data_IF_195638808704
#
_entry.id   IF_195638808704
#
_cell.length_a   1.000
_cell.length_b   1.000
_cell.length_c   1.000
_cell.angle_alpha   90.00
_cell.angle_beta   90.00
_cell.angle_gamma   90.00
#
_symmetry.space_group_name_H-M   'P 1'
#
loop_
_entity.id
_entity.type
_entity.pdbx_description
1 polymer ?
#
# COMPACT_ATOMS: atom_id res chain seq x y z
N UNK A 1 6.52 -16.14 -5.49
CA UNK A 1 6.47 -14.47 -4.66
C UNK A 1 7.59 -13.36 -5.16
N UNK A 2 7.33 -12.26 -5.57
CA UNK A 2 8.22 -11.41 -6.19
C UNK A 2 8.14 -10.38 -5.61
N UNK A 3 8.40 -9.39 -5.20
CA UNK A 3 9.12 -8.38 -4.48
C UNK A 3 9.26 -7.19 -5.60
N UNK A 4 8.37 -6.10 -5.71
CA UNK A 4 8.94 -5.08 -7.00
C UNK A 4 7.76 -3.80 -6.35
N UNK A 5 8.72 -2.58 -6.94
CA UNK A 5 8.16 -1.53 -6.92
C UNK A 5 6.54 -1.49 -7.70
N UNK A 6 5.52 -0.57 -6.69
CA UNK A 6 4.57 -0.42 -6.81
C UNK A 6 4.18 0.34 -7.79
N UNK A 7 3.72 -0.05 -9.27
CA UNK A 7 2.96 0.60 -9.89
C UNK A 7 1.47 1.60 -10.12
N UNK A 8 0.89 2.34 -11.26
CA UNK A 8 0.14 2.93 -10.99
C UNK A 8 -1.38 1.74 -11.37
N UNK A 9 -1.16 0.47 -11.89
CA UNK A 9 -1.93 -0.24 -12.18
C UNK A 9 -1.97 -1.39 -10.77
N UNK A 10 -1.02 -1.05 -10.00
CA UNK A 10 -1.36 -1.61 -8.40
C UNK A 10 -2.08 -1.37 -7.43
N UNK A 11 -2.72 0.07 -8.14
CA UNK A 11 -2.96 1.12 -7.20
C UNK A 11 -4.26 0.42 -6.33
N UNK A 12 -5.55 0.04 -7.36
CA UNK A 12 -6.76 -0.44 -6.85
C UNK A 12 -6.80 -2.04 -6.34
N UNK A 13 -5.77 -2.54 -6.67
CA UNK A 13 -5.50 -4.14 -5.77
C UNK A 13 -4.80 -3.80 -4.44
N UNK A 14 -3.96 -2.67 -4.44
CA UNK A 14 -3.60 -2.13 -3.02
C UNK A 14 -4.26 -1.34 -1.78
N UNK A 15 -5.41 -0.78 -2.65
CA UNK A 15 -5.89 -0.16 -1.52
C UNK A 15 -7.08 -1.17 -1.17
N UNK A 16 -7.67 -2.54 -1.83
CA UNK A 16 -8.30 -3.57 -1.73
C UNK A 16 -8.03 -4.31 -0.23
N UNK A 17 -6.23 -4.86 -0.79
CA UNK A 17 -5.28 -5.39 -0.21
C UNK A 17 -5.38 -4.62 1.75
N UNK A 18 -5.59 -3.10 1.66
CA UNK A 18 -5.37 -2.38 2.98
C UNK A 18 -6.47 -2.70 3.39
N UNK A 19 -7.53 -2.30 2.85
CA UNK A 19 -8.56 -2.57 3.61
C UNK A 19 -9.07 -3.67 4.05
N UNK A 20 -8.75 -5.01 3.23
CA UNK A 20 -9.00 -5.70 3.72
C UNK A 20 -8.17 -6.40 4.89
N UNK A 21 -7.01 -6.09 4.74
CA UNK A 21 -5.86 -6.22 6.11
C UNK A 21 -6.62 -5.73 7.31
N UNK A 22 -6.73 -4.37 7.47
CA UNK A 22 -7.35 -3.41 8.63
C UNK A 22 -8.51 -4.11 8.99
N UNK A 23 -9.77 -4.54 8.08
CA UNK A 23 -11.27 -4.56 8.22
C UNK A 23 -11.32 -5.10 9.94
N UNK A 24 -11.19 -5.68 10.45
CA UNK A 24 -11.03 -6.52 11.69
C UNK A 24 -9.61 -6.37 12.27
N UNK A 25 -9.17 -5.28 12.52
CA UNK A 25 -7.91 -4.97 13.17
C UNK A 25 -8.30 -4.16 14.88
N UNK A 26 -7.95 -4.72 15.48
CA UNK A 26 -8.44 -4.09 16.78
C UNK A 26 -8.27 -2.65 16.67
N UNK A 27 -6.71 -2.35 16.43
CA UNK A 27 -6.45 -0.57 16.23
C UNK A 27 -6.68 -0.17 14.77
N UNK A 28 -7.84 -0.54 14.13
CA UNK A 28 -7.86 0.41 13.29
C UNK A 28 -8.94 1.36 12.96
N UNK A 29 -8.23 2.59 12.51
CA UNK A 29 -9.68 3.80 11.81
C UNK A 29 -10.32 3.75 10.95
N UNK A 30 -10.02 2.45 9.80
CA UNK A 30 -11.46 2.26 8.45
C UNK A 30 -10.70 3.07 7.71
N UNK A 31 -9.73 3.80 7.79
CA UNK A 31 -9.19 4.59 6.54
C UNK A 31 -7.86 4.39 5.95
N UNK A 32 -6.96 3.20 6.98
CA UNK A 32 -5.51 2.99 6.26
C UNK A 32 -5.83 3.03 4.69
N UNK A 33 -6.30 2.22 4.14
CA UNK A 33 -6.33 2.28 2.62
C UNK A 33 -6.43 3.70 1.58
N UNK A 34 -7.24 4.88 2.64
CA UNK A 34 -7.43 6.67 2.45
C UNK A 34 -5.76 6.90 3.05
N UNK A 35 -5.28 6.29 4.06
CA UNK A 35 -3.74 7.14 4.19
C UNK A 35 -2.50 6.89 3.39
N UNK A 36 -3.15 5.54 3.00
CA UNK A 36 -1.68 4.71 1.74
C UNK A 36 -2.06 5.97 0.30
N UNK A 37 -3.00 6.48 0.19
CA UNK A 37 -3.82 7.68 -0.97
C UNK A 37 -3.28 8.40 -0.75
N UNK A 38 -3.21 9.18 0.52
CA UNK A 38 -2.81 10.64 1.18
C UNK A 38 -1.14 10.85 0.84
N UNK A 39 -0.74 9.49 1.14
CA UNK A 39 0.89 9.27 1.43
C UNK A 39 1.21 9.52 0.30
N UNK A 40 0.78 8.65 -1.25
CA UNK A 40 1.48 8.48 -2.07
C UNK A 40 1.23 10.21 -2.98
N UNK A 41 0.40 10.74 -2.39
CA UNK A 41 0.25 12.13 -2.89
C UNK A 41 0.75 13.50 -2.43
N UNK A 42 1.87 12.66 -0.98
CA UNK A 42 2.43 13.28 -0.34
C UNK A 42 3.68 14.16 -0.59
N UNK A 43 4.51 15.36 -0.04
CA UNK A 43 6.11 15.48 -0.39
C UNK A 43 7.10 14.33 -0.02
N UNK A 44 6.51 13.80 1.44
CA UNK A 44 7.52 12.70 1.47
C UNK A 44 7.34 11.59 0.67
N UNK A 45 7.04 11.52 -0.41
CA UNK A 45 6.51 9.96 -0.97
C UNK A 45 7.92 9.70 -1.79
N UNK A 46 8.23 8.52 -1.42
CA UNK A 46 9.45 8.03 -2.04
C UNK A 46 9.13 6.70 -3.20
N UNK A 47 8.89 6.72 -4.67
CA UNK A 47 8.23 5.35 -4.99
C UNK A 47 9.24 4.03 -5.26
N UNK A 48 10.27 4.57 -4.95
CA UNK A 48 11.28 3.06 -4.54
C UNK A 48 11.11 2.63 -3.53
N UNK A 49 10.11 3.58 -2.33
CA UNK A 49 10.12 2.13 -0.91
C UNK A 49 8.44 2.30 -1.38
N UNK A 50 7.53 2.19 -1.80
CA UNK A 50 6.36 1.88 -1.82
C UNK A 50 6.96 0.11 -2.98
N UNK A 51 6.26 -0.63 -2.01
CA UNK A 51 6.66 -2.05 -2.88
C UNK A 51 4.99 -2.94 -2.61
N UNK A 52 5.00 -3.92 -3.70
CA UNK A 52 3.86 -4.59 -3.59
C UNK A 52 4.72 -6.46 -4.16
N UNK A 53 4.19 -7.39 -3.31
CA UNK A 53 4.31 -8.64 -2.77
C UNK A 53 3.34 -9.20 -3.92
N UNK A 54 3.85 -10.15 -5.16
CA UNK A 54 3.28 -10.62 -5.92
C UNK A 54 3.75 -12.27 -6.23
N UNK A 55 2.18 -12.73 -6.47
CA UNK A 55 2.24 -14.58 -6.58
C UNK A 55 1.33 -14.49 -8.11
N UNK A 56 1.61 -15.08 -8.84
CA UNK A 56 1.05 -15.07 -10.10
C UNK A 56 0.57 -13.94 -10.47
N UNK A 57 1.17 -12.75 -9.93
CA UNK A 57 0.83 -11.18 -10.64
C UNK A 57 -0.33 -10.80 -10.24
N UNK A 58 -0.68 -11.38 -8.61
CA UNK A 58 -1.31 -10.91 -8.11
C UNK A 58 -1.29 -10.63 -6.84
N UNK A 59 -1.49 -8.88 -6.61
CA UNK A 59 -0.85 -8.57 -5.32
C UNK A 59 -1.37 -9.20 -4.44
N UNK A 60 -0.31 -9.24 -3.47
CA UNK A 60 -0.95 -10.32 -1.77
C UNK A 60 -0.70 -9.18 -1.05
N UNK A 61 0.29 -8.56 -0.95
CA UNK A 61 0.41 -7.84 0.22
C UNK A 61 1.60 -6.46 -0.48
N UNK A 62 1.18 -5.50 0.69
CA UNK A 62 1.96 -4.09 0.19
C UNK A 62 2.62 -3.34 1.68
N UNK A 63 3.65 -2.51 1.03
CA UNK A 63 4.45 -2.06 2.00
C UNK A 63 4.87 -0.68 1.52
N UNK A 64 4.72 0.85 2.15
CA UNK A 64 4.88 1.96 1.80
C UNK A 64 5.61 2.22 2.83
N UNK A 65 6.80 2.99 2.88
CA UNK A 65 7.35 4.10 3.50
C UNK A 65 7.78 5.48 2.95
N UNK A 66 7.54 6.28 3.97
CA UNK A 66 7.29 7.65 3.62
C UNK A 66 9.16 8.57 4.61
N UNK A 67 9.15 9.16 3.78
CA UNK A 67 10.67 10.19 5.08
C UNK A 67 9.68 10.65 6.03
N UNK A 68 10.51 11.45 7.03
CA UNK A 68 9.57 11.37 8.64
C UNK A 68 9.32 13.50 7.87
N UNK A 69 8.31 13.48 8.11
CA UNK A 69 7.96 15.07 7.81
C UNK A 69 8.25 15.55 9.37
#
# INVERSE_FOLDING_TARGET
>A
MKIQIETKEDFEVVYEVVQTAFKNAEHSDGNEADLVVALRNSLAFVPELSLVAKIQDKVVGHLLLTEIS
#
